data_IF_071937979980
#
_entry.id   IF_071937979980
#
_cell.length_a   1.000
_cell.length_b   1.000
_cell.length_c   1.000
_cell.angle_alpha   90.00
_cell.angle_beta   90.00
_cell.angle_gamma   90.00
#
_symmetry.space_group_name_H-M   'P 1'
#
loop_
_entity.id
_entity.type
_entity.pdbx_description
1 polymer ?
#
# COMPACT_ATOMS: atom_id res chain seq x y z
N UNK A 1 14.97 -6.00 16.10
CA UNK A 1 14.95 -6.54 14.48
C UNK A 1 15.45 -5.53 13.50
N UNK A 2 15.91 -5.91 12.21
CA UNK A 2 15.76 -4.94 11.10
C UNK A 2 14.36 -5.50 10.59
N UNK A 3 13.60 -4.54 10.36
CA UNK A 3 12.42 -5.13 9.61
C UNK A 3 12.67 -5.26 8.36
N UNK A 4 11.83 -5.61 7.52
CA UNK A 4 11.77 -6.26 5.83
C UNK A 4 10.80 -5.00 5.44
N UNK A 5 11.19 -4.72 3.95
CA UNK A 5 11.27 -4.32 3.15
C UNK A 5 10.13 -4.83 2.00
N UNK A 6 8.56 -4.48 1.97
CA UNK A 6 7.86 -5.64 1.01
C UNK A 6 6.78 -4.72 0.03
N UNK A 7 7.33 -4.56 -1.47
CA UNK A 7 6.81 -4.31 -2.46
C UNK A 7 5.23 -5.07 -2.51
N UNK A 8 4.16 -3.57 -2.84
CA UNK A 8 3.02 -4.58 -2.94
C UNK A 8 2.41 -4.01 -4.29
N UNK A 9 1.95 -4.48 -5.37
CA UNK A 9 1.41 -3.72 -6.33
C UNK A 9 0.07 -3.30 -6.27
N UNK A 10 -0.36 -2.15 -6.28
CA UNK A 10 -2.19 -1.91 -5.82
C UNK A 10 -2.87 -0.89 -6.97
N UNK A 11 -1.70 -0.99 -8.21
CA UNK A 11 -2.46 0.00 -9.36
C UNK A 11 -3.96 -0.61 -9.47
N UNK A 12 -4.90 -1.48 -9.03
CA UNK A 12 -5.78 -2.23 -9.28
C UNK A 12 -6.68 -1.74 -8.05
N UNK A 13 -6.37 -0.82 -6.98
CA UNK A 13 -6.98 -0.72 -6.40
C UNK A 13 -8.46 0.01 -6.04
N UNK A 14 -8.41 0.63 -7.18
CA UNK A 14 -10.09 0.96 -7.29
C UNK A 14 -10.85 0.11 -8.07
N UNK A 15 -10.42 -1.13 -8.62
CA UNK A 15 -10.70 -2.29 -9.46
C UNK A 15 -12.19 -3.13 -8.83
N UNK A 16 -13.50 -3.18 -9.20
CA UNK A 16 -14.39 -4.08 -8.54
C UNK A 16 -13.40 -5.33 -8.02
N UNK A 17 -13.92 -6.24 -6.94
CA UNK A 17 -13.21 -7.61 -6.77
C UNK A 17 -11.86 -7.34 -6.00
N UNK A 18 -10.86 -7.69 -7.04
CA UNK A 18 -9.65 -7.65 -6.67
C UNK A 18 -9.14 -6.19 -5.62
N UNK A 19 -9.77 -5.24 -5.81
CA UNK A 19 -9.63 -3.85 -5.90
C UNK A 19 -10.30 -3.84 -3.62
N UNK A 20 -10.66 -4.65 -3.87
CA UNK A 20 -11.92 -5.15 -2.40
C UNK A 20 -10.33 -5.52 -1.52
N UNK A 21 -10.16 -6.42 -1.85
CA UNK A 21 -9.20 -7.70 -1.03
C UNK A 21 -8.02 -6.61 -1.25
N UNK A 22 -7.30 -5.86 -1.72
CA UNK A 22 -6.62 -4.80 -1.79
C UNK A 22 -6.35 -4.18 -1.07
N UNK A 23 -7.63 -3.30 -0.68
CA UNK A 23 -7.77 -2.24 0.58
C UNK A 23 -8.37 -2.77 1.54
N UNK A 24 -8.87 -4.19 1.78
CA UNK A 24 -8.74 -4.67 2.79
C UNK A 24 -7.40 -5.74 3.33
N UNK A 25 -6.60 -5.55 2.98
CA UNK A 25 -5.49 -6.15 3.12
C UNK A 25 -4.53 -5.21 3.60
N UNK A 26 -4.28 -3.57 3.16
CA UNK A 26 -3.71 -2.38 3.40
C UNK A 26 -4.12 -1.83 5.06
N UNK A 27 -5.57 -1.85 5.27
CA UNK A 27 -6.22 -1.30 6.03
C UNK A 27 -5.51 -2.55 7.22
N UNK A 28 -5.48 -3.86 6.96
CA UNK A 28 -5.38 -4.76 7.78
C UNK A 28 -3.91 -4.71 8.42
N UNK A 29 -3.20 -4.51 7.60
CA UNK A 29 -1.56 -4.24 7.42
C UNK A 29 -1.24 -2.69 8.62
N UNK A 30 -1.87 -1.94 8.11
CA UNK A 30 -1.84 -0.72 8.95
C UNK A 30 -2.35 -1.08 10.54
N UNK A 31 -3.07 -1.72 10.36
CA UNK A 31 -3.79 -1.59 11.96
C UNK A 31 -2.59 -2.90 12.75
N UNK A 32 -1.87 -3.77 12.32
CA UNK A 32 -1.37 -5.16 12.76
C UNK A 32 -0.11 -4.94 12.72
N UNK A 33 0.88 -4.32 11.55
CA UNK A 33 1.91 -4.01 11.71
C UNK A 33 2.62 -3.25 11.66
N UNK A 34 3.51 -2.50 12.74
CA UNK A 34 4.65 -1.64 12.70
C UNK A 34 6.13 -2.08 12.44
N UNK A 35 6.56 -2.76 12.28
CA UNK A 35 7.78 -3.62 11.90
C UNK A 35 8.26 -3.41 10.67
N UNK A 36 7.60 -4.14 9.91
CA UNK A 36 8.08 -3.88 8.19
C UNK A 36 8.06 -2.77 7.61
N UNK A 37 8.25 -1.98 6.18
CA UNK A 37 7.84 -1.27 5.73
C UNK A 37 7.80 -1.46 4.17
N UNK A 38 6.03 -0.85 4.00
CA UNK A 38 5.50 -1.34 2.68
C UNK A 38 5.83 -0.39 1.59
N UNK A 39 5.91 -0.94 0.37
CA UNK A 39 6.45 -0.07 -0.94
C UNK A 39 5.35 -0.47 -1.87
N UNK A 40 4.46 0.87 -2.08
CA UNK A 40 2.97 0.76 -2.50
C UNK A 40 2.99 1.01 -4.19
N UNK A 41 3.35 0.10 -5.08
CA UNK A 41 3.27 0.62 -6.39
C UNK A 41 1.96 1.21 -7.03
N UNK A 42 1.66 2.32 -7.23
CA UNK A 42 0.68 2.48 -7.48
C UNK A 42 0.22 3.87 -8.70
N UNK A 43 -0.88 4.28 -8.73
CA UNK A 43 -0.93 5.40 -9.74
C UNK A 43 -0.60 6.46 -9.16
N UNK A 44 -0.24 7.86 -9.90
CA UNK A 44 -0.14 9.00 -8.94
C UNK A 44 -1.13 9.74 -8.34
N UNK A 45 -2.49 8.95 -9.07
CA UNK A 45 -3.89 9.72 -8.56
C UNK A 45 -4.20 9.16 -7.01
N UNK A 46 -3.27 7.37 -6.90
CA UNK A 46 -3.69 7.20 -5.33
C UNK A 46 -2.54 7.97 -4.57
N UNK A 47 -1.90 8.36 -4.60
CA UNK A 47 -0.33 8.38 -3.45
C UNK A 47 -0.90 9.22 -2.38
N UNK A 48 -1.55 10.13 -2.24
CA UNK A 48 -2.10 11.15 -0.90
C UNK A 48 -3.08 10.01 -0.33
N UNK A 49 -3.92 9.37 -0.95
CA UNK A 49 -4.77 8.36 0.03
C UNK A 49 -3.67 6.92 0.57
N UNK A 50 -2.81 6.73 -0.64
CA UNK A 50 -2.07 5.37 0.55
C UNK A 50 -1.06 6.40 1.56
N UNK A 51 -0.68 7.40 1.22
CA UNK A 51 0.38 8.05 2.70
C UNK A 51 -0.44 8.18 4.26
N UNK A 52 -1.70 8.67 3.65
CA UNK A 52 -2.94 8.42 4.87
C UNK A 52 -2.85 7.07 5.56
N UNK A 53 -2.29 5.83 4.82
CA UNK A 53 -2.27 4.60 5.67
C UNK A 53 -1.49 4.39 6.70
N UNK A 54 -0.53 5.25 6.77
CA UNK A 54 0.51 5.61 7.95
C UNK A 54 2.11 5.68 7.84
N UNK A 55 3.21 6.20 8.69
CA UNK A 55 4.34 5.93 8.65
C UNK A 55 5.34 5.19 7.67
N UNK A 56 4.99 3.26 7.57
CA UNK A 56 5.22 2.15 7.40
C UNK A 56 4.68 2.19 5.85
N UNK A 57 4.15 3.06 5.14
CA UNK A 57 3.45 3.23 3.60
C UNK A 57 3.95 3.62 2.78
N UNK A 58 4.57 3.33 1.81
CA UNK A 58 5.43 4.18 1.04
C UNK A 58 4.68 4.32 -0.28
N UNK A 59 4.05 4.89 -0.76
CA UNK A 59 3.38 5.31 -2.55
C UNK A 59 4.77 4.96 -3.55
N UNK A 60 4.77 4.20 -4.30
CA UNK A 60 5.86 3.99 -5.67
C UNK A 60 5.46 4.67 -7.16
N UNK A 61 4.89 5.53 -7.26
CA UNK A 61 3.94 5.96 -8.64
C UNK A 61 4.90 5.45 -10.00
N UNK A 62 4.17 4.59 -10.64
CA UNK A 62 4.31 4.12 -11.73
C UNK A 62 4.71 5.20 -12.59
N UNK A 63 5.63 4.90 -13.61
CA UNK A 63 6.11 5.99 -14.35
C UNK A 63 4.99 5.18 -15.51
N UNK A 64 4.17 5.97 -16.13
CA UNK A 64 3.92 5.70 -17.29
C UNK A 64 4.16 4.91 -18.51
#
# INVERSE_FOLDING_TARGET
MDGMRVAIDVRKIDDFGVGTYVRNLLRWLAKLDQENDYILICRRADCERLEALGPKFRPLPSRS
#
